data_IF_126733129808
#
_entry.id   IF_126733129808
#
_cell.length_a   1.000
_cell.length_b   1.000
_cell.length_c   1.000
_cell.angle_alpha   90.00
_cell.angle_beta   90.00
_cell.angle_gamma   90.00
#
_symmetry.space_group_name_H-M   'P 1'
#
loop_
_entity.id
_entity.type
_entity.pdbx_description
1 polymer ?
#
# COMPACT_ATOMS: atom_id res chain seq x y z
N UNK A 1 8.32 3.32 -11.97
CA UNK A 1 9.01 3.37 -10.44
C UNK A 1 10.36 3.38 -10.29
N UNK A 2 11.15 4.53 -9.66
CA UNK A 2 12.16 4.65 -10.10
C UNK A 2 13.31 2.89 -9.47
N UNK A 3 14.16 2.31 -10.27
CA UNK A 3 14.70 1.39 -9.41
C UNK A 3 15.44 1.38 -8.29
N UNK A 4 15.91 2.61 -7.45
CA UNK A 4 16.88 2.48 -6.31
C UNK A 4 15.88 2.94 -5.53
N UNK A 5 14.28 3.10 -5.48
CA UNK A 5 13.77 3.64 -4.19
C UNK A 5 14.00 2.38 -2.62
N UNK A 6 14.30 1.00 -3.41
CA UNK A 6 14.49 0.46 -2.14
C UNK A 6 15.58 0.60 -1.15
N UNK A 7 16.94 1.04 -1.93
CA UNK A 7 18.21 1.09 -1.35
C UNK A 7 18.07 2.31 -0.96
N UNK A 8 16.85 3.45 -1.16
CA UNK A 8 16.96 4.45 -0.64
C UNK A 8 16.07 5.05 1.32
N UNK A 9 15.78 3.61 0.94
CA UNK A 9 14.84 3.46 2.71
C UNK A 9 15.79 3.35 3.50
N UNK A 10 15.55 3.44 4.73
CA UNK A 10 16.37 3.06 5.69
C UNK A 10 15.78 1.62 6.37
N UNK A 11 16.90 0.87 6.57
CA UNK A 11 16.56 -0.75 6.65
C UNK A 11 15.44 -1.13 7.94
N UNK A 12 14.62 -1.69 7.71
CA UNK A 12 13.37 -2.28 9.01
C UNK A 12 12.22 -0.89 8.45
N UNK A 13 12.05 0.03 8.26
CA UNK A 13 11.33 0.92 7.24
C UNK A 13 10.08 0.04 7.71
N UNK A 14 8.65 0.34 8.09
CA UNK A 14 7.54 -0.97 7.93
C UNK A 14 6.83 -0.05 6.91
N UNK A 15 6.39 -0.55 6.14
CA UNK A 15 5.76 -0.21 4.77
C UNK A 15 4.52 -1.08 4.70
N UNK A 16 3.44 -0.13 4.47
CA UNK A 16 2.14 -0.95 4.24
C UNK A 16 1.46 0.03 2.87
N UNK A 17 1.00 -1.22 2.01
CA UNK A 17 0.70 -0.58 0.79
C UNK A 17 -1.20 -1.10 1.09
N UNK A 18 -2.11 -0.09 1.12
CA UNK A 18 -3.37 -0.20 0.58
C UNK A 18 -4.21 0.29 -0.69
N UNK A 19 -4.98 -0.85 -1.53
CA UNK A 19 -5.67 -0.55 -2.67
C UNK A 19 -6.56 -1.24 -2.71
N UNK A 20 -7.71 -0.74 -3.14
CA UNK A 20 -9.05 -1.35 -3.02
C UNK A 20 -9.13 -2.08 -4.50
N UNK A 21 -9.74 -3.01 -4.80
CA UNK A 21 -9.76 -4.36 -5.90
C UNK A 21 -10.72 -3.59 -6.64
N UNK A 22 -11.95 -2.30 -6.54
CA UNK A 22 -12.91 -1.76 -7.18
C UNK A 22 -12.43 -0.05 -7.23
N UNK A 23 -10.62 0.16 -7.35
CA UNK A 23 -10.20 1.31 -7.55
C UNK A 23 -10.43 1.62 -9.42
N UNK A 24 -11.33 2.19 -9.31
CA UNK A 24 -11.44 2.77 -11.08
C UNK A 24 -10.14 3.99 -11.78
N UNK A 25 -9.30 4.45 -10.57
CA UNK A 25 -8.57 5.36 -11.11
C UNK A 25 -7.24 4.82 -11.35
N UNK A 26 -7.35 3.51 -10.52
CA UNK A 26 -5.63 3.55 -10.87
C UNK A 26 -6.04 1.40 -10.38
N UNK A 27 -5.25 0.94 -11.36
CA UNK A 27 -5.82 -0.67 -11.59
C UNK A 27 -5.02 -1.16 -10.14
N UNK A 28 -6.02 -2.52 -9.81
CA UNK A 28 -5.59 -2.98 -8.96
C UNK A 28 -4.06 -3.76 -8.94
N UNK A 29 -4.28 -4.40 -10.37
CA UNK A 29 -2.93 -4.81 -10.75
C UNK A 29 -1.71 -4.07 -10.34
N UNK A 30 -1.40 -2.87 -10.48
CA UNK A 30 -0.37 -2.08 -9.69
C UNK A 30 0.12 -2.46 -8.53
N UNK A 31 -0.66 -2.78 -7.73
CA UNK A 31 -0.23 -3.58 -6.53
C UNK A 31 0.62 -4.45 -6.31
N UNK A 32 0.22 -5.32 -7.02
CA UNK A 32 1.07 -6.65 -7.03
C UNK A 32 2.75 -6.02 -7.64
N UNK A 33 2.79 -5.14 -8.92
CA UNK A 33 4.09 -4.35 -9.12
C UNK A 33 4.93 -3.64 -7.95
N UNK A 34 3.89 -3.35 -6.94
CA UNK A 34 4.73 -2.69 -5.73
C UNK A 34 5.19 -3.75 -4.87
N UNK A 35 4.07 -4.97 -4.41
CA UNK A 35 4.15 -6.11 -3.52
C UNK A 35 6.01 -6.89 -4.15
N UNK A 36 5.97 -6.70 -5.41
CA UNK A 36 7.04 -7.23 -5.88
C UNK A 36 8.34 -6.64 -5.93
N UNK A 37 8.42 -4.88 -5.71
CA UNK A 37 9.93 -4.47 -5.68
C UNK A 37 9.68 -4.18 -4.28
N UNK A 38 8.87 -4.27 -3.17
CA UNK A 38 9.00 -3.82 -1.55
C UNK A 38 8.41 -5.71 -0.90
N UNK A 39 9.19 -6.12 -1.10
CA UNK A 39 8.65 -7.70 -0.31
C UNK A 39 8.60 -7.70 0.93
N UNK A 40 9.25 -6.40 1.78
CA UNK A 40 9.02 -6.18 3.62
C UNK A 40 7.53 -5.50 3.40
N UNK A 41 6.55 -5.19 1.86
CA UNK A 41 5.66 -4.48 2.82
C UNK A 41 4.93 -5.33 2.87
N UNK A 42 3.63 -5.19 4.22
CA UNK A 42 2.36 -5.40 4.70
C UNK A 42 1.62 -4.85 3.66
N UNK A 43 0.73 -5.57 2.89
CA UNK A 43 -0.05 -5.79 2.30
C UNK A 43 -1.71 -5.85 2.28
N UNK A 44 -2.70 -4.89 2.33
CA UNK A 44 -4.07 -4.41 2.39
C UNK A 44 -4.32 -4.27 1.19
N UNK A 45 -5.20 -5.76 0.48
CA UNK A 45 -6.04 -5.71 -0.58
C UNK A 45 -7.52 -5.65 -0.41
N UNK A 46 -8.07 -4.27 -0.58
CA UNK A 46 -9.62 -4.01 0.27
C UNK A 46 -10.53 -4.66 -0.96
N UNK A 47 -11.51 -4.32 -0.39
CA UNK A 47 -12.79 -4.45 -1.33
C UNK A 47 -13.68 -3.30 -0.65
N UNK A 48 -14.14 -2.76 -1.64
CA UNK A 48 -15.74 -2.18 -2.13
C UNK A 48 -15.05 -0.16 -1.49
N UNK A 49 -13.84 -0.17 -1.15
CA UNK A 49 -12.96 0.95 -0.61
C UNK A 49 -12.55 1.99 -2.08
N UNK A 50 -12.85 1.84 -3.15
CA UNK A 50 -12.25 2.48 -4.28
C UNK A 50 -11.58 2.92 -3.88
N UNK A 51 -11.10 4.14 -4.93
CA UNK A 51 -9.55 4.75 -4.78
C UNK A 51 -8.77 5.80 -3.71
N UNK A 52 -10.14 6.49 -3.03
CA UNK A 52 -9.76 7.57 -1.68
C UNK A 52 -9.97 6.56 -0.38
N UNK A 53 -10.04 5.01 -0.41
CA UNK A 53 -10.74 4.43 0.72
C UNK A 53 -11.99 4.71 1.56
N UNK A 54 -12.84 4.75 0.96
CA UNK A 54 -14.44 5.33 1.10
C UNK A 54 -14.09 6.84 1.62
N UNK A 55 -13.19 7.48 1.73
CA UNK A 55 -12.73 8.55 3.04
C UNK A 55 -12.85 8.12 4.30
N UNK A 56 -12.04 6.98 4.24
CA UNK A 56 -12.10 6.24 5.87
C UNK A 56 -10.55 5.68 5.82
N UNK A 57 -9.85 6.45 6.68
CA UNK A 57 -8.92 5.97 6.70
C UNK A 57 -8.51 5.24 8.09
N UNK A 58 -9.26 4.99 8.91
CA UNK A 58 -9.45 4.15 10.26
C UNK A 58 -8.25 2.86 10.15
N UNK A 59 -8.51 2.51 9.13
CA UNK A 59 -7.56 1.33 8.97
C UNK A 59 -5.83 1.60 8.70
N UNK A 60 -5.73 2.63 8.11
CA UNK A 60 -4.41 3.08 8.13
C UNK A 60 -3.76 3.86 9.47
N UNK A 61 -5.05 4.30 10.47
CA UNK A 61 -4.37 4.76 11.40
C UNK A 61 -4.51 3.75 12.53
N UNK A 62 -5.03 2.40 12.38
CA UNK A 62 -5.00 1.82 13.34
C UNK A 62 -3.31 0.99 13.15
N UNK A 63 -3.14 0.68 12.03
CA UNK A 63 -1.57 0.42 11.38
C UNK A 63 -0.17 1.28 12.45
N UNK A 64 -0.58 2.86 11.76
CA UNK A 64 0.42 3.50 12.39
C UNK A 64 0.33 3.66 13.63
N UNK A 65 -0.64 3.23 14.64
CA UNK A 65 -0.86 3.12 16.40
C UNK A 65 -0.36 2.12 16.37
N UNK A 66 -0.35 0.84 15.95
CA UNK A 66 0.16 -0.49 15.75
C UNK A 66 2.12 -0.74 15.88
N UNK A 67 2.60 0.73 15.32
CA UNK A 67 3.88 0.60 15.11
C UNK A 67 4.71 1.09 16.62
#
# INVERSE_FOLDING_TARGET
>A
MPNDLVSKLPSETPIFLYHSRDDEIVPFAHLALYAKKLPQAIIHALDGRGHQLSNDLAEVGADIKSL
#
